data_IF_866311709877
#
_entry.id   IF_866311709877
#
_cell.length_a   1.000
_cell.length_b   1.000
_cell.length_c   1.000
_cell.angle_alpha   90.00
_cell.angle_beta   90.00
_cell.angle_gamma   90.00
#
_symmetry.space_group_name_H-M   'P 1'
#
loop_
_entity.id
_entity.type
_entity.pdbx_description
1 polymer ?
#
# COMPACT_ATOMS: atom_id res chain seq x y z
N UNK A 1 -37.29 33.59 0.47
CA UNK A 1 -36.31 33.38 0.75
C UNK A 1 -35.64 33.52 -0.61
N UNK A 2 -34.47 34.04 -1.09
CA UNK A 2 -34.08 33.88 -2.27
C UNK A 2 -32.53 33.43 -1.83
N UNK A 3 -32.02 31.64 -2.97
CA UNK A 3 -30.93 31.39 -2.35
C UNK A 3 -29.85 31.80 -3.39
N UNK A 4 -28.73 32.06 -2.79
CA UNK A 4 -27.63 32.84 -3.88
C UNK A 4 -26.33 31.74 -4.43
N UNK A 5 -26.79 31.76 -5.65
CA UNK A 5 -25.83 31.16 -6.53
C UNK A 5 -24.71 31.80 -7.41
N UNK A 6 -23.31 31.35 -7.87
CA UNK A 6 -22.43 32.28 -8.73
C UNK A 6 -22.31 30.39 -9.63
N UNK A 7 -22.31 30.94 -10.70
CA UNK A 7 -21.61 29.56 -11.96
C UNK A 7 -20.25 29.67 -12.70
N UNK A 8 -19.66 29.30 -12.64
CA UNK A 8 -18.51 29.31 -13.53
C UNK A 8 -18.24 28.51 -15.04
N UNK A 9 -18.57 28.67 -15.89
CA UNK A 9 -17.51 27.62 -17.33
C UNK A 9 -16.55 27.44 -17.43
N UNK A 10 -15.22 28.25 -16.49
CA UNK A 10 -13.85 27.96 -16.77
C UNK A 10 -13.38 26.38 -16.08
N UNK A 11 -12.94 24.93 -16.91
CA UNK A 11 -12.16 24.49 -16.37
C UNK A 11 -10.93 24.69 -15.40
N UNK A 12 -11.21 24.28 -14.40
CA UNK A 12 -9.72 24.00 -13.18
C UNK A 12 -9.89 25.63 -12.33
N UNK A 13 -10.53 26.25 -12.94
CA UNK A 13 -10.86 27.48 -11.93
C UNK A 13 -11.76 27.31 -9.97
N UNK A 14 -10.73 27.24 -9.50
CA UNK A 14 -10.66 27.83 -7.86
C UNK A 14 -11.54 29.03 -7.82
N UNK A 15 -12.42 29.20 -7.39
CA UNK A 15 -12.86 30.63 -6.35
C UNK A 15 -11.87 30.54 -5.48
N UNK A 16 -11.81 31.75 -5.16
CA UNK A 16 -11.14 32.98 -4.02
C UNK A 16 -12.20 33.08 -2.88
N UNK A 17 -11.61 33.53 -1.82
CA UNK A 17 -12.53 33.96 -0.87
C UNK A 17 -13.06 35.43 -1.34
N UNK A 18 -12.30 35.79 -2.02
CA UNK A 18 -13.25 37.36 -2.35
C UNK A 18 -14.25 37.03 -3.77
N UNK A 19 -14.49 35.83 -3.93
CA UNK A 19 -15.75 35.48 -4.89
C UNK A 19 -17.05 34.73 -4.50
N UNK A 20 -16.66 34.93 -2.86
CA UNK A 20 -18.04 34.89 -2.56
C UNK A 20 -18.79 35.91 -1.25
N UNK A 21 -20.32 36.15 -1.29
CA UNK A 21 -20.90 36.93 -0.43
C UNK A 21 -21.49 36.08 0.55
N UNK A 22 -21.99 36.43 1.49
CA UNK A 22 -22.55 35.57 2.73
C UNK A 22 -23.24 35.27 2.50
N UNK A 23 -23.19 33.65 2.49
CA UNK A 23 -24.37 32.52 1.96
C UNK A 23 -24.41 32.00 0.68
N UNK A 24 -23.81 32.29 -0.08
CA UNK A 24 -23.49 31.83 -1.10
C UNK A 24 -22.49 30.60 -1.47
N UNK A 25 -23.22 30.00 -2.74
CA UNK A 25 -22.22 28.23 -3.16
C UNK A 25 -22.04 29.11 -4.51
N UNK A 26 -20.68 28.47 -4.94
CA UNK A 26 -20.66 28.84 -6.49
C UNK A 26 -20.34 27.44 -7.08
N UNK A 27 -21.09 26.99 -8.05
CA UNK A 27 -21.06 25.98 -8.92
C UNK A 27 -20.03 25.78 -9.82
N UNK A 28 -18.78 25.20 -10.26
CA UNK A 28 -18.22 25.35 -11.66
C UNK A 28 -19.13 23.91 -11.76
N UNK A 29 -19.32 24.59 -13.53
CA UNK A 29 -19.88 23.24 -14.35
C UNK A 29 -19.20 22.84 -15.27
N UNK A 30 -17.74 23.10 -15.36
CA UNK A 30 -17.17 22.60 -16.37
C UNK A 30 -16.21 21.46 -15.40
N UNK A 31 -16.18 21.85 -14.53
CA UNK A 31 -15.79 20.75 -13.43
C UNK A 31 -16.77 19.88 -12.79
N UNK A 32 -17.40 20.06 -12.53
CA UNK A 32 -18.99 19.44 -12.03
C UNK A 32 -18.70 19.36 -10.18
N UNK A 33 -18.07 20.63 -9.52
CA UNK A 33 -17.41 21.06 -7.96
C UNK A 33 -18.78 22.15 -7.82
N UNK A 34 -19.05 21.71 -6.92
CA UNK A 34 -19.50 23.37 -5.81
C UNK A 34 -18.36 23.86 -4.81
N UNK A 35 -18.46 25.06 -4.27
CA UNK A 35 -17.76 25.91 -3.70
C UNK A 35 -18.44 26.30 -2.35
N UNK A 36 -17.77 26.21 -0.90
CA UNK A 36 -18.50 27.64 -0.14
C UNK A 36 -17.61 27.79 0.46
N UNK A 37 -17.64 29.23 1.55
CA UNK A 37 -16.88 29.82 1.75
C UNK A 37 -17.33 29.39 3.61
N UNK A 38 -16.75 28.54 4.68
CA UNK A 38 -16.78 28.21 5.81
C UNK A 38 -15.52 28.81 6.65
N UNK A 39 -15.08 29.67 6.97
CA UNK A 39 -13.74 30.29 6.90
C UNK A 39 -12.94 30.47 5.83
N UNK A 40 -12.68 29.10 5.22
CA UNK A 40 -11.52 29.33 3.98
C UNK A 40 -13.02 28.62 2.64
N UNK A 41 -12.95 28.50 1.57
CA UNK A 41 -13.02 28.48 0.32
C UNK A 41 -13.17 26.72 0.24
N UNK A 42 -13.71 25.36 0.21
CA UNK A 42 -13.84 24.51 0.35
C UNK A 42 -14.67 24.05 -0.76
N UNK A 43 -14.41 22.74 -1.30
CA UNK A 43 -15.46 22.55 -2.60
C UNK A 43 -16.46 21.12 -1.26
N UNK A 44 -17.38 20.80 -1.93
CA UNK A 44 -18.45 20.21 -1.51
C UNK A 44 -18.50 18.79 -1.85
N UNK A 45 -18.32 19.23 -3.56
CA UNK A 45 -18.39 17.41 -4.37
C UNK A 45 -17.38 18.01 -5.07
N UNK A 46 -16.50 16.68 -4.54
CA UNK A 46 -15.00 17.02 -5.12
C UNK A 46 -14.35 15.06 -5.23
N UNK A 47 -14.67 14.36 -6.14
CA UNK A 47 -14.48 13.38 -6.47
C UNK A 47 -12.81 13.45 -6.34
N UNK A 48 -12.20 14.24 -6.98
CA UNK A 48 -10.32 13.81 -7.25
C UNK A 48 -9.97 14.09 -6.30
N UNK A 49 -10.70 14.41 -4.83
CA UNK A 49 -9.75 13.98 -3.85
C UNK A 49 -9.66 12.95 -2.93
N UNK A 50 -11.46 12.32 -3.53
CA UNK A 50 -11.54 11.00 -2.93
C UNK A 50 -10.22 10.15 -4.47
N UNK A 51 -10.29 10.38 -5.20
CA UNK A 51 -9.46 9.46 -6.50
C UNK A 51 -8.16 9.45 -6.10
N UNK A 52 -7.47 10.72 -5.48
CA UNK A 52 -5.89 11.03 -5.06
C UNK A 52 -5.74 10.16 -4.16
N UNK A 53 -6.85 9.86 -3.06
CA UNK A 53 -6.58 9.20 -1.61
C UNK A 53 -6.58 7.72 -2.23
N UNK A 54 -7.38 7.35 -3.25
CA UNK A 54 -7.06 5.81 -3.60
C UNK A 54 -6.00 5.54 -4.41
N UNK A 55 -5.61 6.42 -5.38
CA UNK A 55 -4.93 5.99 -6.47
C UNK A 55 -3.39 5.56 -5.76
N UNK A 56 -2.74 5.60 -4.87
CA UNK A 56 -1.97 4.95 -4.03
C UNK A 56 -2.10 3.78 -3.37
N UNK A 57 -3.26 3.33 -3.18
CA UNK A 57 -3.54 2.09 -2.48
C UNK A 57 -3.20 1.30 -3.33
N UNK A 58 -3.20 0.08 -2.92
CA UNK A 58 -3.32 -1.60 -3.52
C UNK A 58 -4.82 -2.10 -3.16
N UNK A 59 -5.54 -2.36 -4.72
CA UNK A 59 -6.54 -3.24 -4.86
C UNK A 59 -6.57 -4.28 -3.65
N UNK A 60 -7.87 -4.64 -2.89
CA UNK A 60 -8.45 -5.81 -2.61
C UNK A 60 -8.42 -6.97 -3.04
N UNK A 61 -8.60 -7.02 -4.37
CA UNK A 61 -8.73 -7.66 -5.46
C UNK A 61 -7.31 -8.10 -5.91
N UNK A 62 -6.29 -7.73 -5.27
CA UNK A 62 -4.78 -7.89 -5.64
C UNK A 62 -4.29 -6.88 -6.76
N UNK A 63 -3.24 -6.72 -7.24
CA UNK A 63 -2.43 -5.94 -8.19
C UNK A 63 -0.95 -6.20 -8.49
N UNK A 64 -0.13 -5.19 -8.67
CA UNK A 64 1.22 -4.79 -9.38
C UNK A 64 1.55 -4.57 -8.74
N UNK A 65 2.79 -4.55 -7.65
CA UNK A 65 3.31 -3.61 -7.25
C UNK A 65 4.95 -3.40 -7.51
N UNK A 66 5.41 -2.10 -7.93
CA UNK A 66 6.37 -2.23 -8.79
C UNK A 66 7.47 -1.59 -7.34
N UNK A 67 8.80 -1.92 -7.58
CA UNK A 67 9.76 -1.77 -6.33
C UNK A 67 10.13 -2.83 -5.41
N UNK A 68 11.01 -2.12 -3.87
CA UNK A 68 11.38 -3.32 -3.00
C UNK A 68 10.34 -3.04 -2.05
N UNK A 69 9.62 -4.60 -1.13
CA UNK A 69 8.82 -4.45 -0.71
C UNK A 69 9.28 -4.49 0.91
N UNK A 70 9.60 -4.24 1.95
CA UNK A 70 10.28 -4.06 3.06
C UNK A 70 9.40 -4.54 4.04
N UNK A 71 9.41 -6.03 4.24
CA UNK A 71 8.04 -6.40 5.55
C UNK A 71 8.74 -5.62 6.99
N UNK A 72 8.11 -5.60 7.83
CA UNK A 72 8.91 -4.98 9.56
C UNK A 72 8.79 -6.43 10.04
N UNK A 73 8.54 -7.63 9.18
CA UNK A 73 8.84 -8.70 10.77
C UNK A 73 9.13 -9.79 9.84
N UNK A 74 9.03 -11.36 10.29
CA UNK A 74 8.91 -12.67 9.52
C UNK A 74 7.62 -13.13 9.75
N UNK A 75 6.68 -13.42 8.74
CA UNK A 75 5.83 -13.95 8.90
C UNK A 75 5.28 -15.10 10.43
N UNK A 76 4.06 -14.85 11.10
CA UNK A 76 3.84 -15.30 12.23
C UNK A 76 2.68 -16.38 11.30
N UNK A 77 1.60 -15.84 10.86
CA UNK A 77 0.83 -16.83 10.21
C UNK A 77 0.97 -17.44 9.06
N UNK A 78 0.66 -18.25 8.55
CA UNK A 78 0.78 -19.26 7.30
C UNK A 78 0.24 -18.34 6.15
N UNK A 79 -0.97 -17.36 6.18
CA UNK A 79 -1.17 -16.72 5.27
C UNK A 79 -0.36 -15.16 4.97
N UNK A 80 0.59 -15.25 5.90
CA UNK A 80 1.40 -13.81 5.83
C UNK A 80 2.24 -13.32 4.70
N UNK A 81 2.28 -13.01 3.80
CA UNK A 81 3.54 -12.83 3.28
C UNK A 81 5.15 -13.12 3.73
N UNK A 82 6.13 -13.96 3.12
CA UNK A 82 7.36 -14.30 3.78
C UNK A 82 8.02 -12.90 3.38
N UNK A 83 9.03 -12.71 4.12
CA UNK A 83 10.40 -12.11 3.87
C UNK A 83 11.64 -12.88 2.87
N UNK A 84 12.84 -12.39 2.63
CA UNK A 84 13.56 -13.56 1.98
C UNK A 84 13.90 -14.02 2.97
N UNK A 85 14.30 -12.97 4.19
CA UNK A 85 14.98 -13.77 5.47
C UNK A 85 14.69 -15.04 6.08
N UNK A 86 13.06 -14.97 6.21
CA UNK A 86 12.70 -16.13 6.34
C UNK A 86 12.29 -17.13 5.43
N UNK A 87 12.19 -16.99 4.45
CA UNK A 87 12.78 -18.36 3.08
C UNK A 87 13.88 -19.01 3.25
N UNK A 88 15.35 -18.03 3.21
CA UNK A 88 16.56 -18.10 3.38
C UNK A 88 17.00 -19.01 4.45
N UNK A 89 16.23 -18.50 5.93
CA UNK A 89 16.35 -19.45 7.13
C UNK A 89 15.92 -20.88 7.31
N UNK A 90 14.55 -20.85 6.38
CA UNK A 90 14.48 -21.84 6.66
C UNK A 90 14.86 -23.43 5.66
N UNK A 91 15.32 -22.68 4.50
CA UNK A 91 16.16 -23.36 3.39
C UNK A 91 17.53 -24.43 4.28
N UNK A 92 18.31 -23.16 4.77
CA UNK A 92 19.65 -23.15 5.43
C UNK A 92 18.75 -24.29 6.31
N UNK A 93 18.07 -24.67 7.28
CA UNK A 93 17.67 -25.74 7.96
C UNK A 93 17.59 -26.73 7.53
N UNK A 94 16.47 -26.88 6.48
CA UNK A 94 16.25 -28.15 5.41
C UNK A 94 17.56 -28.57 4.85
N UNK A 95 18.38 -27.85 4.39
CA UNK A 95 19.64 -28.51 3.94
C UNK A 95 20.46 -28.67 5.01
N UNK A 96 20.62 -28.52 6.00
CA UNK A 96 21.05 -28.85 7.51
C UNK A 96 21.19 -30.16 7.69
N UNK A 97 19.36 -30.60 7.38
CA UNK A 97 19.00 -31.96 8.27
C UNK A 97 19.40 -32.82 7.19
N UNK A 98 19.53 -32.76 5.93
CA UNK A 98 19.43 -33.79 4.64
C UNK A 98 21.31 -34.13 4.72
N UNK A 99 21.68 -34.12 5.15
CA UNK A 99 23.68 -34.50 5.43
C UNK A 99 23.84 -35.97 4.80
N UNK A 100 24.01 -36.32 3.73
CA UNK A 100 24.86 -37.14 3.65
C UNK A 100 26.81 -36.92 4.21
N UNK A 101 27.05 -37.41 4.58
CA UNK A 101 28.41 -37.10 5.46
C UNK A 101 29.32 -38.28 4.98
N UNK A 102 30.77 -38.11 4.22
CA UNK A 102 31.81 -38.92 3.44
C UNK A 102 33.31 -38.94 4.07
N UNK A 103 33.25 -39.55 5.06
CA UNK A 103 34.93 -39.31 5.85
C UNK A 103 35.45 -40.85 6.25
N UNK A 104 36.47 -40.63 6.57
CA UNK A 104 37.37 -41.88 7.41
C UNK A 104 37.47 -41.88 7.87
N UNK A 105 37.35 -40.99 8.97
CA UNK A 105 36.78 -40.54 10.58
C UNK A 105 35.61 -40.97 10.63
N UNK A 106 35.06 -41.75 11.94
CA UNK A 106 33.74 -41.42 12.41
C UNK A 106 33.07 -39.76 12.73
N UNK A 107 31.97 -39.27 11.97
CA UNK A 107 31.70 -37.95 12.56
C UNK A 107 31.58 -38.05 13.79
N UNK A 108 32.48 -36.53 14.30
CA UNK A 108 31.89 -36.74 16.26
C UNK A 108 30.58 -35.90 16.05
N UNK A 109 29.55 -35.67 15.52
CA UNK A 109 27.94 -35.64 15.44
C UNK A 109 26.94 -35.86 14.44
N UNK A 110 25.73 -35.82 14.71
CA UNK A 110 24.77 -36.08 13.88
C UNK A 110 23.83 -35.88 14.58
N UNK A 111 22.49 -36.08 13.63
CA UNK A 111 21.40 -35.78 14.03
C UNK A 111 20.06 -37.23 13.30
N UNK A 112 19.14 -37.43 13.92
CA UNK A 112 18.92 -39.26 13.60
C UNK A 112 18.02 -38.90 11.98
N UNK A 113 18.74 -39.83 10.73
CA UNK A 113 18.44 -39.81 9.74
C UNK A 113 19.91 -39.47 8.93
N UNK A 114 20.60 -39.18 9.29
CA UNK A 114 21.95 -38.87 8.66
C UNK A 114 22.85 -39.86 8.45
N UNK A 115 23.02 -40.17 7.33
CA UNK A 115 24.04 -41.02 6.57
C UNK A 115 25.57 -40.77 6.50
N UNK A 116 26.27 -41.70 7.14
CA UNK A 116 27.93 -41.60 7.06
C UNK A 116 27.98 -42.85 6.18
N UNK A 117 29.04 -42.46 4.97
CA UNK A 117 29.89 -43.56 4.40
C UNK A 117 31.63 -43.25 4.76
N UNK A 118 32.04 -44.33 5.55
CA UNK A 118 33.30 -44.69 5.37
C UNK A 118 33.78 -44.67 4.49
N UNK A 119 34.97 -43.97 3.64
CA UNK A 119 35.80 -43.94 2.40
C UNK A 119 37.37 -44.03 2.99
#
# INVERSE_FOLDING_TARGET
>A
MSYKHKRSSVAGKAPTSGDFEDGEIIVNTADGRAFVQAGAVKTLLNNDDLASAVSGKLDKAGGTMTGRLALNDAPADPMHAANKQYVDTGLANKVSNSRITISTANPSGGVDGDIWFKV
#
